data_IF_988371406834
#
_entry.id   IF_988371406834
#
_cell.length_a   1.000
_cell.length_b   1.000
_cell.length_c   1.000
_cell.angle_alpha   90.00
_cell.angle_beta   90.00
_cell.angle_gamma   90.00
#
_symmetry.space_group_name_H-M   'P 1'
#
loop_
_entity.id
_entity.type
_entity.pdbx_description
1 polymer ?
#
# COMPACT_ATOMS: atom_id res chain seq x y z
N UNK A 1 52.23 -18.29 48.39
CA UNK A 1 51.67 -16.70 47.94
C UNK A 1 51.67 -16.85 46.44
N UNK A 2 52.29 -17.93 45.87
CA UNK A 2 52.36 -17.99 44.36
C UNK A 2 50.98 -18.76 43.72
N UNK A 3 50.61 -19.70 44.50
CA UNK A 3 50.04 -20.64 44.44
C UNK A 3 48.39 -20.22 44.39
N UNK A 4 47.98 -19.52 45.93
CA UNK A 4 47.20 -18.74 45.58
C UNK A 4 46.53 -17.55 44.74
N UNK A 5 47.36 -17.15 44.33
CA UNK A 5 47.56 -16.14 43.17
C UNK A 5 46.81 -16.56 42.08
N UNK A 6 47.39 -17.73 41.43
CA UNK A 6 46.46 -18.16 40.35
C UNK A 6 45.58 -19.34 40.57
N UNK A 7 45.27 -19.59 42.02
CA UNK A 7 43.93 -19.59 42.46
C UNK A 7 42.54 -18.95 41.85
N UNK A 8 43.11 -17.51 42.40
CA UNK A 8 42.06 -16.52 42.72
C UNK A 8 42.04 -15.97 41.55
N UNK A 9 43.14 -15.63 40.27
CA UNK A 9 43.00 -15.71 38.95
C UNK A 9 42.11 -16.71 38.20
N UNK A 10 42.13 -17.79 38.55
CA UNK A 10 41.71 -18.92 37.78
C UNK A 10 40.04 -18.99 38.38
N UNK A 11 39.39 -18.43 39.32
CA UNK A 11 38.33 -18.09 39.92
C UNK A 11 37.86 -17.21 39.65
N UNK A 12 38.58 -15.60 38.87
CA UNK A 12 38.00 -14.87 38.30
C UNK A 12 37.43 -14.59 36.65
N UNK A 13 38.60 -16.06 36.05
CA UNK A 13 38.26 -16.19 34.81
C UNK A 13 37.11 -17.38 34.54
N UNK A 14 36.81 -17.97 35.21
CA UNK A 14 35.37 -18.77 35.46
C UNK A 14 34.16 -17.66 35.41
N UNK A 15 34.28 -16.55 36.42
CA UNK A 15 33.33 -15.90 36.28
C UNK A 15 32.62 -14.48 35.23
N UNK A 16 34.08 -14.46 34.80
CA UNK A 16 33.27 -13.76 32.89
C UNK A 16 33.16 -14.72 32.33
N UNK A 17 32.69 -15.77 32.05
CA UNK A 17 32.21 -16.54 30.94
C UNK A 17 30.51 -16.97 31.24
N UNK A 18 30.34 -16.79 32.18
CA UNK A 18 28.71 -16.38 32.80
C UNK A 18 28.59 -14.86 31.79
N UNK A 19 28.59 -15.17 30.21
CA UNK A 19 27.64 -13.74 29.58
C UNK A 19 26.26 -13.91 29.92
N UNK A 20 25.78 -13.30 30.92
CA UNK A 20 24.22 -13.29 31.19
C UNK A 20 23.45 -13.10 29.55
N UNK A 21 22.98 -13.93 29.53
CA UNK A 21 21.93 -13.92 28.59
C UNK A 21 21.18 -12.77 28.66
N UNK A 22 21.00 -11.95 28.14
CA UNK A 22 20.38 -11.00 28.89
C UNK A 22 18.80 -10.95 27.89
N UNK A 23 18.47 -11.64 27.35
CA UNK A 23 17.27 -12.01 26.71
C UNK A 23 16.39 -12.99 27.49
N UNK A 24 15.77 -12.51 28.72
CA UNK A 24 15.29 -12.52 29.85
C UNK A 24 14.26 -12.11 29.53
N UNK A 25 13.21 -11.91 28.57
CA UNK A 25 12.48 -11.24 28.31
C UNK A 25 11.17 -12.10 29.66
N UNK A 26 10.28 -11.29 30.40
CA UNK A 26 10.26 -12.15 31.59
C UNK A 26 8.67 -12.80 30.61
N UNK A 27 8.88 -14.02 30.85
CA UNK A 27 7.70 -14.91 30.80
C UNK A 27 6.32 -14.85 30.77
N UNK A 28 6.17 -13.25 31.61
CA UNK A 28 4.82 -12.90 31.77
C UNK A 28 4.25 -11.50 30.94
N UNK A 29 5.43 -11.33 29.96
CA UNK A 29 5.15 -9.62 29.13
C UNK A 29 4.45 -10.86 27.95
N UNK A 30 3.03 -10.48 27.89
CA UNK A 30 2.25 -10.71 26.66
C UNK A 30 3.15 -10.45 25.63
N UNK A 31 3.54 -10.86 24.77
CA UNK A 31 3.67 -10.90 23.06
C UNK A 31 2.53 -9.64 22.89
N UNK A 32 2.96 -8.88 21.83
CA UNK A 32 2.30 -7.52 20.97
C UNK A 32 1.26 -8.06 20.10
N UNK A 33 1.34 -9.58 19.73
CA UNK A 33 0.32 -10.30 19.05
C UNK A 33 -0.19 -11.31 20.09
N UNK A 34 -0.20 -11.73 21.28
CA UNK A 34 -1.29 -12.09 22.20
C UNK A 34 -1.97 -10.86 23.07
N UNK A 35 -1.72 -9.10 22.81
CA UNK A 35 -2.27 -8.47 23.58
C UNK A 35 -3.29 -8.04 22.25
N UNK A 36 -2.66 -7.88 21.22
CA UNK A 36 -3.07 -7.00 19.60
C UNK A 36 -4.39 -8.03 19.52
N UNK A 37 -4.53 -9.37 19.66
CA UNK A 37 -5.42 -10.09 19.37
C UNK A 37 -6.47 -11.26 20.49
N UNK A 38 -6.02 -10.48 21.58
CA UNK A 38 -6.81 -11.07 22.53
C UNK A 38 -8.46 -11.09 22.68
N UNK A 39 -8.82 -9.78 22.04
CA UNK A 39 -10.44 -9.49 21.59
C UNK A 39 -10.36 -8.83 20.61
N UNK A 40 -11.72 -8.60 19.97
CA UNK A 40 -11.93 -8.29 18.87
C UNK A 40 -11.78 -6.77 19.01
N UNK A 41 -12.10 -5.83 19.93
CA UNK A 41 -11.61 -4.44 20.17
C UNK A 41 -10.48 -4.13 19.97
N UNK A 42 -9.33 -4.90 20.20
CA UNK A 42 -7.64 -5.00 20.11
C UNK A 42 -7.49 -5.08 18.81
N UNK A 43 -7.93 -5.87 18.07
CA UNK A 43 -8.02 -6.42 16.92
C UNK A 43 -8.16 -5.86 15.53
N UNK A 44 -9.16 -4.87 16.02
CA UNK A 44 -10.03 -3.36 15.37
C UNK A 44 -8.65 -2.55 15.46
N UNK A 45 -8.02 -2.11 16.47
CA UNK A 45 -7.10 -1.21 16.45
C UNK A 45 -5.84 -1.51 15.31
N UNK A 46 -5.29 -2.49 15.36
CA UNK A 46 -4.60 -3.17 14.56
C UNK A 46 -5.16 -2.66 12.69
N UNK A 47 -6.56 -3.07 12.91
CA UNK A 47 -7.09 -2.98 11.16
C UNK A 47 -6.75 -1.49 11.08
N UNK A 48 -7.37 -0.95 11.89
CA UNK A 48 -7.04 0.77 11.72
C UNK A 48 -5.90 1.48 11.39
N UNK A 49 -4.94 0.44 12.21
CA UNK A 49 -3.19 0.62 12.05
C UNK A 49 -2.93 0.09 10.76
N UNK A 50 -3.57 -0.72 10.00
CA UNK A 50 -3.39 -0.68 8.64
C UNK A 50 -3.82 0.27 8.00
N UNK A 51 -5.13 0.78 7.85
CA UNK A 51 -5.93 1.54 7.48
C UNK A 51 -4.90 3.04 7.54
N UNK A 52 -4.27 3.51 8.24
CA UNK A 52 -3.61 4.66 8.96
C UNK A 52 -2.10 5.08 7.91
N UNK A 53 -1.41 3.47 7.30
CA UNK A 53 -0.08 3.65 6.40
C UNK A 53 -0.67 4.33 5.01
N UNK A 54 -1.97 4.86 4.91
CA UNK A 54 -2.94 5.13 3.32
C UNK A 54 -2.12 6.54 3.10
N UNK A 55 -1.17 6.70 1.83
CA UNK A 55 -1.43 7.77 1.71
C UNK A 55 -1.94 8.83 1.14
N UNK A 56 -2.46 10.07 1.62
CA UNK A 56 -3.41 10.74 1.27
C UNK A 56 -3.41 11.62 -0.07
N UNK A 57 -3.85 11.25 -0.63
CA UNK A 57 -3.34 11.21 -2.44
C UNK A 57 -4.81 12.27 -2.66
N UNK A 58 -6.06 11.94 -1.75
CA UNK A 58 -7.04 13.50 -1.66
C UNK A 58 -6.46 14.55 -1.09
N UNK A 59 -5.24 14.81 -0.93
CA UNK A 59 -5.41 16.19 -0.61
C UNK A 59 -3.88 16.96 -0.98
N UNK A 60 -3.97 17.63 -1.40
CA UNK A 60 -3.57 18.81 -2.74
C UNK A 60 -2.02 18.67 -2.03
N UNK A 61 -1.74 19.40 -0.40
CA UNK A 61 0.03 18.82 0.10
C UNK A 61 0.22 18.03 -0.04
N UNK A 62 -0.31 16.88 0.23
CA UNK A 62 0.48 15.45 0.03
C UNK A 62 0.78 14.44 -0.98
N UNK A 63 -0.64 14.99 -2.32
CA UNK A 63 -0.69 14.53 -3.72
C UNK A 63 0.90 14.69 -4.17
N UNK A 64 1.96 13.75 -4.15
CA UNK A 64 3.70 13.60 -4.49
C UNK A 64 3.38 14.04 -6.49
N UNK A 65 1.93 13.23 -6.54
CA UNK A 65 1.88 13.02 -8.24
C UNK A 65 1.56 14.10 -9.29
N UNK A 66 0.70 14.98 -7.93
CA UNK A 66 0.17 15.78 -8.36
C UNK A 66 0.80 17.34 -8.77
N UNK A 67 1.88 17.69 -7.59
CA UNK A 67 2.65 18.68 -6.85
C UNK A 67 3.65 18.39 -8.00
N UNK A 68 4.50 17.15 -7.99
CA UNK A 68 5.80 16.69 -8.61
C UNK A 68 6.06 16.27 -10.11
N UNK A 69 4.67 16.17 -11.14
CA UNK A 69 4.80 16.07 -12.33
C UNK A 69 5.30 18.20 -13.26
N UNK A 70 4.99 18.85 -12.59
CA UNK A 70 4.92 20.16 -12.92
C UNK A 70 4.16 20.50 -13.94
N UNK A 71 2.89 19.74 -13.91
CA UNK A 71 1.63 20.43 -14.26
C UNK A 71 0.83 21.83 -14.01
N UNK A 72 1.12 21.74 -12.48
CA UNK A 72 0.72 22.97 -11.36
C UNK A 72 2.12 23.73 -11.20
N UNK A 73 1.97 25.53 -11.58
CA UNK A 73 2.85 26.34 -11.15
C UNK A 73 2.03 26.92 -10.02
N UNK A 74 2.58 26.79 -8.48
CA UNK A 74 2.55 27.57 -7.41
C UNK A 74 2.90 28.80 -7.29
N UNK A 75 2.84 29.50 -6.63
CA UNK A 75 3.77 31.26 -6.25
C UNK A 75 4.67 30.41 -4.95
N UNK A 76 5.52 30.88 -4.49
CA UNK A 76 6.71 30.95 -3.48
C UNK A 76 5.61 31.08 -2.40
N UNK A 77 4.43 32.18 -2.38
CA UNK A 77 3.82 32.06 -1.11
C UNK A 77 3.03 31.27 -0.92
N UNK A 78 2.37 30.69 -1.44
CA UNK A 78 2.03 29.08 -1.43
C UNK A 78 2.31 27.93 -1.32
N UNK A 79 3.83 28.21 -1.55
CA UNK A 79 5.05 27.06 -1.36
C UNK A 79 5.01 26.64 0.04
N UNK A 80 5.62 27.98 0.47
CA UNK A 80 5.79 28.51 2.13
C UNK A 80 4.74 27.63 2.98
N UNK A 81 3.22 28.43 2.55
CA UNK A 81 1.65 27.66 3.27
C UNK A 81 1.91 26.09 3.06
N UNK A 82 1.90 25.64 1.95
CA UNK A 82 1.47 24.21 1.88
C UNK A 82 2.55 23.07 2.45
N UNK A 83 3.97 23.64 2.74
CA UNK A 83 5.00 22.88 3.37
C UNK A 83 5.09 21.78 3.01
N UNK A 84 4.78 21.54 1.80
CA UNK A 84 5.54 20.35 0.92
C UNK A 84 6.87 20.36 0.45
N UNK A 85 7.40 19.43 0.41
CA UNK A 85 8.64 18.73 -0.71
C UNK A 85 8.26 18.76 -1.90
N UNK A 86 7.22 17.99 -2.43
CA UNK A 86 6.96 17.37 -3.76
C UNK A 86 7.32 18.62 -4.62
N UNK A 87 7.37 19.91 -4.46
CA UNK A 87 7.66 20.77 -5.50
C UNK A 87 9.17 20.95 -5.58
N UNK A 88 10.31 20.44 -4.91
CA UNK A 88 11.32 19.95 -5.52
C UNK A 88 11.80 19.38 -6.26
N UNK A 89 10.63 18.09 -6.31
CA UNK A 89 10.87 17.25 -7.51
C UNK A 89 10.58 17.56 -8.67
N UNK A 90 9.35 18.45 -8.83
CA UNK A 90 9.35 19.43 -10.06
C UNK A 90 9.88 20.23 -10.19
N UNK A 91 11.04 20.60 -9.50
CA UNK A 91 12.54 21.36 -10.03
C UNK A 91 13.81 20.61 -10.27
N UNK A 92 13.04 19.13 -10.20
CA UNK A 92 14.53 18.44 -10.63
C UNK A 92 15.59 18.26 -9.65
N UNK A 93 14.97 18.86 -8.37
CA UNK A 93 15.96 18.53 -6.89
C UNK A 93 15.81 17.08 -6.19
N UNK A 94 15.33 15.94 -6.67
CA UNK A 94 15.44 14.76 -6.23
C UNK A 94 16.59 14.35 -6.60
N UNK A 95 16.97 13.47 -5.28
CA UNK A 95 18.39 12.97 -4.72
C UNK A 95 18.12 11.71 -4.26
N UNK A 96 19.16 10.51 -4.80
CA UNK A 96 19.01 9.41 -4.13
C UNK A 96 19.73 9.23 -2.95
N UNK A 97 20.22 9.74 -2.02
CA UNK A 97 20.38 9.64 -0.58
C UNK A 97 19.93 10.76 0.07
N UNK A 98 19.51 11.72 -0.29
CA UNK A 98 17.82 12.46 0.84
C UNK A 98 16.99 12.48 -0.45
N UNK A 99 16.02 11.71 -0.29
CA UNK A 99 14.70 11.38 -1.40
C UNK A 99 13.53 12.29 -0.93
N UNK A 100 13.14 13.60 -1.66
CA UNK A 100 11.67 14.43 -1.24
C UNK A 100 10.81 13.05 -1.16
N UNK A 101 9.71 13.52 -0.26
CA UNK A 101 8.63 12.22 0.10
C UNK A 101 8.87 11.11 -0.27
N UNK A 102 9.78 10.65 0.25
CA UNK A 102 10.20 9.11 0.54
C UNK A 102 8.97 8.77 1.54
N UNK A 103 8.31 7.52 0.68
CA UNK A 103 7.54 6.87 1.09
C UNK A 103 7.89 5.00 1.69
N UNK A 104 8.95 4.61 1.19
CA UNK A 104 9.65 3.33 1.41
C UNK A 104 9.35 2.56 2.54
N UNK A 105 10.41 3.26 3.86
CA UNK A 105 9.89 2.64 5.08
C UNK A 105 8.49 2.81 5.48
N UNK A 106 7.83 3.90 5.47
CA UNK A 106 6.32 4.27 5.53
C UNK A 106 5.40 2.91 5.25
N UNK A 107 5.52 2.35 4.11
CA UNK A 107 4.38 1.60 3.37
C UNK A 107 4.96 0.18 3.25
N UNK A 108 6.42 -0.15 3.86
CA UNK A 108 6.82 -0.90 4.06
C UNK A 108 6.22 -1.55 5.60
N UNK A 109 5.95 -0.95 6.70
CA UNK A 109 5.88 -0.71 7.84
C UNK A 109 3.98 -1.16 7.90
N UNK A 110 3.78 -0.23 6.92
CA UNK A 110 1.82 -0.53 6.44
C UNK A 110 1.92 -1.86 6.16
N UNK A 111 2.96 -2.58 5.20
CA UNK A 111 2.65 -3.78 4.94
C UNK A 111 2.87 -4.66 5.95
N UNK A 112 3.85 -4.60 7.05
CA UNK A 112 3.87 -5.31 8.03
C UNK A 112 2.94 -5.34 9.10
N UNK A 113 2.16 -4.80 9.32
CA UNK A 113 1.02 -4.75 9.75
C UNK A 113 -0.22 -5.44 9.56
N UNK A 114 -0.13 -4.56 8.04
CA UNK A 114 -1.16 -5.86 7.18
C UNK A 114 -0.73 -7.77 7.53
N UNK A 115 1.00 -8.07 6.94
CA UNK A 115 0.81 -9.35 7.52
C UNK A 115 0.41 -9.90 9.35
N UNK A 116 0.99 -9.17 9.69
CA UNK A 116 0.84 -9.26 11.15
C UNK A 116 -0.89 -9.70 11.63
N UNK A 117 -1.81 -8.95 11.10
CA UNK A 117 -2.79 -8.91 11.09
C UNK A 117 -3.49 -10.14 10.54
N UNK A 118 -2.98 -10.61 8.97
CA UNK A 118 -3.30 -12.25 8.28
C UNK A 118 -3.10 -12.97 9.26
N UNK A 119 -1.84 -13.13 9.93
CA UNK A 119 -1.20 -14.13 10.46
C UNK A 119 -1.76 -14.33 11.71
N UNK A 120 -2.25 -13.72 13.10
CA UNK A 120 -2.87 -13.61 14.04
C UNK A 120 -4.24 -13.25 14.29
N UNK A 121 -5.53 -12.93 13.33
CA UNK A 121 -6.92 -12.47 13.18
C UNK A 121 -7.15 -13.83 13.51
N UNK A 122 -6.63 -15.05 13.34
CA UNK A 122 -8.09 -16.19 13.67
C UNK A 122 -7.58 -16.83 15.14
N UNK A 123 -6.40 -16.46 15.66
CA UNK A 123 -7.11 -16.52 17.19
C UNK A 123 -7.85 -15.54 18.22
N UNK A 124 -7.92 -14.24 17.31
CA UNK A 124 -9.19 -13.59 18.25
C UNK A 124 -10.69 -14.32 18.55
N UNK A 125 -11.08 -14.38 20.06
CA UNK A 125 -12.21 -15.26 20.45
C UNK A 125 -13.27 -15.03 20.35
N UNK A 126 -13.51 -13.51 20.10
CA UNK A 126 -14.83 -13.02 20.35
C UNK A 126 -15.46 -12.35 19.03
N UNK A 127 -14.70 -13.16 17.45
CA UNK A 127 -15.09 -13.32 16.23
C UNK A 127 -15.29 -14.13 15.37
N UNK A 128 -16.50 -13.69 14.78
CA UNK A 128 -16.55 -14.96 13.72
C UNK A 128 -16.09 -15.07 12.75
N UNK A 129 -16.15 -16.39 12.08
CA UNK A 129 -15.39 -16.51 10.96
C UNK A 129 -15.10 -15.40 9.69
N UNK A 130 -16.69 -15.01 9.18
CA UNK A 130 -17.11 -14.06 8.72
C UNK A 130 -16.50 -12.76 9.06
N UNK A 131 -16.65 -12.39 9.58
CA UNK A 131 -15.91 -10.75 10.30
C UNK A 131 -14.53 -10.95 10.26
N UNK A 132 -13.57 -12.30 10.41
CA UNK A 132 -11.98 -12.60 10.46
C UNK A 132 -11.89 -12.34 8.81
N UNK A 133 -12.73 -12.87 8.51
CA UNK A 133 -12.18 -13.64 6.65
C UNK A 133 -12.57 -12.01 6.02
N UNK A 134 -13.30 -11.68 6.26
CA UNK A 134 -13.95 -9.88 5.74
C UNK A 134 -12.59 -8.78 6.03
N UNK A 135 -11.98 -8.82 7.60
CA UNK A 135 -10.72 -8.02 7.82
C UNK A 135 -9.46 -8.71 7.10
N UNK A 136 -9.28 -9.62 6.92
CA UNK A 136 -8.61 -10.44 5.84
C UNK A 136 -8.48 -9.58 4.32
N UNK A 137 -9.55 -9.53 3.70
CA UNK A 137 -9.64 -9.22 2.78
C UNK A 137 -9.81 -7.82 2.45
N UNK A 138 -10.07 -7.10 3.52
CA UNK A 138 -9.26 -5.27 3.81
C UNK A 138 -8.02 -5.11 3.80
N UNK A 139 -7.27 -5.90 4.50
CA UNK A 139 -5.98 -6.20 4.83
C UNK A 139 -5.27 -6.49 3.40
N UNK A 140 -6.03 -7.28 2.90
CA UNK A 140 -4.73 -7.78 1.30
C UNK A 140 -5.17 -6.70 0.58
N UNK A 141 -6.48 -6.17 0.45
CA UNK A 141 -6.33 -4.76 -0.15
C UNK A 141 -5.22 -3.80 0.07
N UNK A 142 -5.05 -3.40 1.32
CA UNK A 142 -4.38 -2.37 1.65
C UNK A 142 -2.57 -2.98 1.29
N UNK A 143 -2.54 -4.08 1.99
CA UNK A 143 -1.06 -4.67 1.03
C UNK A 143 -0.68 -4.58 -0.31
N UNK A 144 -1.79 -4.76 -1.01
CA UNK A 144 -1.94 -4.65 -2.59
C UNK A 144 -1.72 -2.69 -2.91
N UNK A 145 -2.59 -2.26 -2.41
CA UNK A 145 -2.42 -1.00 -2.95
C UNK A 145 -1.04 -0.38 -2.29
N UNK A 146 -0.41 -0.67 -1.04
CA UNK A 146 1.03 -0.35 -0.74
C UNK A 146 1.60 -0.54 -1.41
N UNK A 147 2.14 -2.11 -1.84
CA UNK A 147 2.66 -2.94 -3.03
C UNK A 147 2.66 -1.82 -4.43
N UNK A 148 1.62 -1.73 -4.86
CA UNK A 148 1.09 -0.62 -6.00
C UNK A 148 1.65 0.53 -5.75
N UNK A 149 1.62 1.14 -4.68
CA UNK A 149 2.43 2.79 -4.37
C UNK A 149 3.88 2.56 -4.31
N UNK A 150 4.64 1.69 -3.96
CA UNK A 150 5.53 1.49 -3.93
C UNK A 150 6.35 0.72 -5.32
N UNK A 151 5.98 0.14 -6.55
CA UNK A 151 5.83 0.18 -7.75
C UNK A 151 5.82 1.55 -8.39
N UNK A 152 4.91 2.13 -8.40
CA UNK A 152 4.82 3.51 -9.00
C UNK A 152 6.04 4.30 -8.78
N UNK A 153 5.97 4.46 -7.35
CA UNK A 153 7.22 5.48 -6.99
C UNK A 153 9.01 4.89 -7.68
N UNK A 154 9.00 3.50 -6.76
CA UNK A 154 10.23 2.80 -7.28
C UNK A 154 10.84 1.71 -8.18
N UNK A 155 9.58 1.57 -8.80
CA UNK A 155 9.67 0.41 -9.74
C UNK A 155 9.79 -1.26 -9.47
N UNK A 156 10.88 -1.85 -9.97
CA UNK A 156 10.90 -3.30 -8.89
C UNK A 156 10.86 -2.67 -7.71
N UNK A 157 10.51 -3.82 -6.65
CA UNK A 157 10.61 -3.77 -5.31
C UNK A 157 10.30 -5.19 -4.43
N UNK A 158 11.23 -5.59 -3.12
CA UNK A 158 10.82 -6.67 -2.24
C UNK A 158 9.56 -7.08 -2.11
N UNK A 159 8.98 -8.35 -2.47
CA UNK A 159 7.38 -8.53 -2.33
C UNK A 159 7.35 -8.87 -0.99
N UNK A 160 6.71 -8.29 0.36
CA UNK A 160 7.00 -8.76 1.35
C UNK A 160 5.11 -9.15 1.59
N UNK A 161 4.79 -10.64 1.35
CA UNK A 161 3.28 -11.45 1.51
C UNK A 161 3.35 -12.12 2.49
N UNK A 162 4.49 -11.96 3.58
CA UNK A 162 4.40 -12.92 4.99
C UNK A 162 4.75 -11.81 6.09
N UNK A 163 4.39 -12.14 7.30
CA UNK A 163 5.42 -11.43 8.63
C UNK A 163 6.74 -11.85 8.30
N UNK A 164 7.82 -11.27 9.08
CA UNK A 164 9.54 -11.84 8.70
C UNK A 164 9.32 -11.43 9.93
N UNK A 165 9.50 -12.39 11.14
CA UNK A 165 9.96 -12.05 12.92
C UNK A 165 11.56 -11.25 12.87
N UNK A 166 11.60 -10.28 13.68
CA UNK A 166 13.36 -10.03 13.84
C UNK A 166 14.36 -11.14 14.12
N UNK A 167 13.75 -12.34 14.39
CA UNK A 167 14.57 -13.22 14.69
C UNK A 167 14.98 -13.89 13.72
N UNK A 168 14.71 -13.93 12.52
CA UNK A 168 14.76 -14.42 10.90
C UNK A 168 16.06 -13.99 10.70
N UNK A 169 16.74 -14.87 9.78
CA UNK A 169 18.13 -14.95 9.17
C UNK A 169 18.34 -13.33 8.17
N UNK A 170 19.47 -13.15 8.04
CA UNK A 170 19.68 -11.99 7.61
C UNK A 170 19.35 -11.65 6.03
N UNK A 171 19.72 -13.03 5.19
CA UNK A 171 18.23 -13.23 3.68
C UNK A 171 16.92 -13.22 3.49
N UNK A 172 16.24 -13.49 4.85
CA UNK A 172 14.64 -13.03 4.88
C UNK A 172 14.53 -11.54 5.37
N UNK A 173 15.75 -11.27 5.62
CA UNK A 173 15.31 -9.45 6.23
C UNK A 173 15.86 -8.87 5.14
N UNK A 174 16.52 -9.38 4.32
CA UNK A 174 17.11 -8.49 3.41
C UNK A 174 16.36 -8.77 1.88
N UNK A 175 15.09 -9.56 1.41
CA UNK A 175 15.22 -10.21 0.09
C UNK A 175 15.34 -8.95 -1.17
N UNK A 176 15.50 -9.95 -2.22
CA UNK A 176 16.04 -8.85 -3.01
C UNK A 176 14.53 -8.44 -3.97
N UNK A 177 15.03 -7.67 -4.58
CA UNK A 177 14.00 -6.90 -5.15
C UNK A 177 13.38 -7.84 -6.31
N UNK A 178 12.06 -8.08 -6.71
CA UNK A 178 11.22 -9.31 -7.74
C UNK A 178 11.23 -8.50 -9.23
N UNK A 179 11.39 -9.10 -10.37
CA UNK A 179 11.11 -8.17 -11.24
C UNK A 179 9.97 -7.77 -11.31
N UNK A 180 9.95 -6.71 -12.34
CA UNK A 180 8.38 -5.75 -12.20
C UNK A 180 7.40 -6.28 -13.21
N UNK A 181 7.44 -7.36 -13.81
CA UNK A 181 5.82 -8.30 -14.24
C UNK A 181 5.51 -8.64 -12.91
N UNK A 182 6.67 -9.66 -12.06
CA UNK A 182 6.61 -10.47 -10.75
C UNK A 182 5.55 -9.18 -9.71
N UNK A 183 6.63 -8.25 -9.58
CA UNK A 183 6.06 -7.00 -8.84
C UNK A 183 4.07 -6.59 -9.28
N UNK A 184 3.87 -6.36 -10.62
CA UNK A 184 2.47 -5.90 -10.76
C UNK A 184 1.84 -7.26 -10.62
N UNK A 185 1.94 -8.66 -11.41
CA UNK A 185 1.23 -10.06 -11.37
C UNK A 185 1.31 -10.19 -9.42
N UNK A 186 1.54 -10.04 -8.25
CA UNK A 186 1.45 -10.06 -7.20
C UNK A 186 0.72 -9.44 -6.55
N UNK A 187 0.06 -8.08 -7.13
CA UNK A 187 -0.57 -6.72 -6.62
C UNK A 187 -1.33 -7.55 -7.23
N UNK A 188 -2.38 -7.78 -8.71
CA UNK A 188 -3.08 -8.09 -9.34
C UNK A 188 -3.55 -9.63 -8.92
N UNK A 189 -2.62 -10.56 -8.52
CA UNK A 189 -3.33 -11.87 -7.87
C UNK A 189 -4.07 -11.88 -6.27
N UNK A 190 -3.15 -10.70 -5.63
CA UNK A 190 -3.70 -10.26 -4.27
C UNK A 190 -4.92 -9.66 -4.27
N UNK A 191 -5.10 -8.91 -5.06
CA UNK A 191 -6.88 -8.51 -5.27
C UNK A 191 -8.09 -9.31 -6.08
N UNK A 192 -7.29 -9.99 -6.72
CA UNK A 192 -7.81 -11.70 -6.80
C UNK A 192 -8.41 -11.83 -6.29
N UNK A 193 -7.64 -12.23 -5.03
CA UNK A 193 -7.99 -13.14 -3.42
C UNK A 193 -9.17 -12.18 -2.96
N UNK A 194 -8.81 -10.85 -3.06
CA UNK A 194 -10.33 -10.08 -2.27
C UNK A 194 -11.02 -9.77 -3.02
N UNK A 195 -11.42 -9.73 -4.77
CA UNK A 195 -12.59 -9.96 -4.81
C UNK A 195 -13.58 -11.11 -4.77
N UNK A 196 -12.60 -12.42 -4.84
CA UNK A 196 -13.25 -13.57 -4.92
C UNK A 196 -13.87 -13.82 -3.16
N UNK A 197 -13.51 -13.02 -2.16
CA UNK A 197 -13.76 -13.21 -1.11
C UNK A 197 -15.08 -12.79 -0.79
N UNK A 198 -15.70 -13.73 -0.48
CA UNK A 198 -17.45 -13.40 -0.17
C UNK A 198 -18.11 -12.69 1.04
N UNK A 199 -17.21 -12.89 2.16
CA UNK A 199 -17.06 -11.88 3.02
C UNK A 199 -16.67 -10.16 2.99
N UNK A 200 -16.32 -9.99 1.73
CA UNK A 200 -15.91 -8.60 1.28
C UNK A 200 -16.98 -8.40 1.34
N UNK A 201 -17.91 -7.36 1.50
CA UNK A 201 -19.08 -6.49 0.73
C UNK A 201 -18.72 -5.75 -0.55
N UNK A 202 -19.64 -6.11 -1.83
CA UNK A 202 -19.67 -4.99 -2.64
C UNK A 202 -19.69 -3.80 -2.56
N UNK A 203 -20.62 -3.39 -1.65
CA UNK A 203 -20.57 -1.66 -1.37
C UNK A 203 -20.78 -1.58 0.04
N UNK A 204 -20.90 -0.38 0.97
CA UNK A 204 -20.59 0.21 1.99
C UNK A 204 -22.21 0.10 2.27
N UNK A 205 -23.28 -0.37 2.97
CA UNK A 205 -24.54 -0.54 3.71
C UNK A 205 -24.81 1.03 5.01
N UNK A 206 -23.68 0.44 5.92
CA UNK A 206 -23.80 1.06 6.92
C UNK A 206 -22.70 2.68 6.71
N UNK A 207 -23.38 3.33 6.56
CA UNK A 207 -22.33 4.60 5.98
C UNK A 207 -21.82 5.39 7.44
N UNK A 208 -22.50 5.14 8.08
CA UNK A 208 -22.09 6.08 9.56
C UNK A 208 -21.19 5.35 10.01
N UNK A 209 -20.67 4.20 9.84
CA UNK A 209 -19.84 3.67 10.88
C UNK A 209 -18.58 2.98 10.15
N UNK A 210 -19.13 2.86 8.38
CA UNK A 210 -17.64 1.68 7.94
C UNK A 210 -18.07 2.78 6.56
N UNK A 211 -17.83 4.30 6.44
CA UNK A 211 -17.58 5.06 5.39
C UNK A 211 -15.89 4.67 5.28
N UNK A 212 -15.25 4.47 3.98
CA UNK A 212 -14.12 4.49 3.72
C UNK A 212 -13.14 3.02 4.24
N UNK A 213 -14.15 1.64 3.94
CA UNK A 213 -13.71 0.77 4.64
C UNK A 213 -13.38 0.13 2.86
N UNK A 214 -12.65 -0.84 3.15
CA UNK A 214 -12.76 -1.75 1.61
C UNK A 214 -13.99 -2.53 1.10
N UNK A 215 -14.32 -2.56 -0.02
CA UNK A 215 -15.24 -2.69 -1.10
C UNK A 215 -14.84 -4.14 -2.10
N UNK A 216 -15.52 -4.75 -2.83
CA UNK A 216 -15.19 -5.39 -3.57
C UNK A 216 -14.87 -4.35 -5.07
N UNK A 217 -16.14 -3.51 -5.39
CA UNK A 217 -16.12 -2.36 -6.11
C UNK A 217 -14.61 -1.65 -6.12
N UNK A 218 -14.38 -1.36 -4.82
CA UNK A 218 -12.83 -0.73 -4.76
C UNK A 218 -11.58 -1.53 -5.43
N UNK A 219 -11.91 -2.55 -5.09
CA UNK A 219 -10.97 -3.97 -5.37
C UNK A 219 -10.67 -4.21 -7.28
N UNK A 220 -11.88 -4.01 -7.39
CA UNK A 220 -11.99 -4.27 -9.27
C UNK A 220 -11.31 -2.95 -9.68
N UNK A 221 -11.72 -1.63 -9.07
CA UNK A 221 -11.27 -0.30 -9.51
C UNK A 221 -9.61 -0.01 -9.72
N UNK A 222 -9.36 -0.41 -8.61
CA UNK A 222 -7.57 -0.59 -8.24
C UNK A 222 -6.88 -1.61 -9.29
N UNK A 223 -7.69 -2.46 -9.06
CA UNK A 223 -6.67 -3.32 -11.00
C UNK A 223 -7.01 -3.13 -11.93
N UNK A 224 -8.10 -2.22 -11.87
CA UNK A 224 -8.00 -1.96 -12.99
C UNK A 224 -6.44 -0.56 -13.35
N UNK A 225 -6.48 0.38 -12.45
CA UNK A 225 -5.76 0.85 -12.25
C UNK A 225 -4.54 0.29 -12.72
N UNK A 226 -4.20 -1.10 -11.95
CA UNK A 226 -2.51 -1.79 -11.86
C UNK A 226 -2.70 -2.06 -13.40
N UNK A 227 -3.40 -2.37 -13.94
CA UNK A 227 -3.29 -3.46 -15.35
C UNK A 227 -2.57 -2.32 -16.35
N UNK A 228 -3.71 -0.94 -16.28
CA UNK A 228 -3.79 0.20 -16.97
C UNK A 228 -2.08 0.60 -17.08
N UNK A 229 -1.49 1.04 -15.45
CA UNK A 229 -0.49 1.39 -15.18
C UNK A 229 1.02 0.38 -15.49
N UNK A 230 0.41 -1.54 -15.43
CA UNK A 230 1.54 -2.16 -15.77
C UNK A 230 1.65 -1.74 -17.95
N UNK A 231 0.68 -1.56 -18.23
CA UNK A 231 0.51 -1.59 -19.77
C UNK A 231 1.27 -0.12 -20.22
N UNK A 232 1.59 0.80 -19.27
CA UNK A 232 1.75 1.99 -19.98
C UNK A 232 2.76 2.28 -20.22
N UNK A 233 3.67 2.75 -21.28
CA UNK A 233 4.90 3.18 -21.55
C UNK A 233 6.22 2.69 -20.95
N UNK A 234 5.98 3.27 -19.59
CA UNK A 234 6.93 3.22 -18.22
C UNK A 234 7.54 2.00 -18.25
N UNK A 235 6.23 1.76 -17.94
CA UNK A 235 6.29 -0.14 -17.29
C UNK A 235 6.46 -1.39 -18.83
N UNK A 236 6.17 -0.83 -19.62
CA UNK A 236 5.60 -2.06 -20.89
C UNK A 236 6.92 -1.85 -21.70
N UNK A 237 7.76 -2.53 -21.95
CA UNK A 237 8.94 -2.69 -22.67
C UNK A 237 9.72 -1.22 -22.69
N UNK A 238 9.94 -0.64 -21.79
CA UNK A 238 10.52 0.68 -21.48
C UNK A 238 12.20 0.03 -22.04
N UNK A 239 13.05 0.48 -22.79
CA UNK A 239 14.16 0.07 -23.13
C UNK A 239 15.33 0.88 -22.54
N UNK A 240 14.92 1.94 -21.79
CA UNK A 240 15.95 3.18 -21.13
C UNK A 240 16.34 2.29 -19.81
N UNK A 241 15.52 1.05 -19.49
CA UNK A 241 15.60 0.66 -18.21
C UNK A 241 16.62 -0.73 -18.51
N UNK A 242 16.94 -1.35 -20.03
CA UNK A 242 17.56 -2.46 -20.42
C UNK A 242 19.12 -2.68 -19.96
N UNK A 243 19.53 -1.56 -19.10
CA UNK A 243 20.71 -2.30 -18.66
C UNK A 243 20.97 -2.02 -16.62
N UNK A 244 19.90 -2.25 -16.17
CA UNK A 244 19.35 -2.14 -15.07
C UNK A 244 19.31 -3.61 -14.52
N UNK A 245 20.25 -3.78 -13.81
CA UNK A 245 20.54 -5.22 -13.09
C UNK A 245 20.88 -5.54 -12.01
N UNK A 246 20.22 -6.57 -10.81
CA UNK A 246 20.48 -6.42 -9.75
C UNK A 246 21.98 -7.01 -9.75
N UNK A 247 22.42 -7.30 -8.84
CA UNK A 247 23.88 -8.17 -7.72
C UNK A 247 23.91 -9.22 -8.33
N UNK A 248 22.69 -9.80 -9.08
CA UNK A 248 22.79 -11.92 -9.60
C UNK A 248 22.37 -11.35 -10.87
N UNK A 249 22.42 -10.04 -11.35
CA UNK A 249 22.42 -10.12 -12.97
C UNK A 249 21.39 -10.41 -13.69
N UNK A 250 20.28 -10.04 -12.47
CA UNK A 250 18.43 -10.30 -13.12
C UNK A 250 18.26 -8.84 -13.64
N UNK A 251 17.75 -9.02 -14.75
CA UNK A 251 17.29 -7.44 -15.56
C UNK A 251 15.75 -7.62 -14.70
N UNK A 252 15.75 -6.67 -13.88
CA UNK A 252 14.60 -6.24 -12.40
C UNK A 252 13.79 -5.96 -13.12
N UNK A 253 13.81 -5.10 -14.47
CA UNK A 253 12.63 -4.61 -15.39
C UNK A 253 11.93 -5.04 -16.47
N UNK A 254 12.50 -6.30 -16.57
CA UNK A 254 11.93 -7.14 -17.89
C UNK A 254 11.78 -6.37 -18.78
N UNK A 255 12.88 -5.27 -19.53
CA UNK A 255 12.27 -4.45 -20.70
C UNK A 255 11.91 -5.13 -21.85
N UNK A 256 12.92 -5.94 -22.18
CA UNK A 256 12.60 -6.67 -23.41
C UNK A 256 11.30 -7.62 -23.77
N UNK A 257 10.68 -7.14 -24.68
CA UNK A 257 8.90 -7.70 -24.67
C UNK A 257 8.53 -7.49 -25.87
N UNK A 258 7.95 -8.44 -26.88
CA UNK A 258 7.11 -8.65 -28.14
C UNK A 258 6.32 -7.09 -28.37
N UNK A 259 5.83 -7.22 -29.45
CA UNK A 259 4.55 -6.10 -29.54
C UNK A 259 3.48 -6.35 -29.35
N UNK A 260 3.21 -8.19 -29.47
CA UNK A 260 2.64 -8.92 -29.26
C UNK A 260 2.16 -9.07 -27.25
N UNK A 261 3.52 -8.77 -26.26
CA UNK A 261 3.56 -9.11 -24.80
C UNK A 261 2.98 -7.63 -24.75
N UNK A 262 3.29 -6.66 -25.32
CA UNK A 262 3.05 -5.36 -25.13
C UNK A 262 1.45 -5.30 -25.52
N UNK A 263 1.08 -5.09 -26.11
CA UNK A 263 -0.29 -5.38 -26.94
C UNK A 263 -1.34 -6.37 -25.95
N UNK A 264 -1.21 -7.88 -25.48
CA UNK A 264 -1.85 -8.10 -24.87
C UNK A 264 -2.12 -7.38 -23.06
N UNK A 265 -1.21 -6.46 -23.03
CA UNK A 265 -0.96 -5.93 -21.69
C UNK A 265 -2.19 -4.86 -21.42
N UNK A 266 -2.31 -4.36 -22.43
CA UNK A 266 -3.45 -3.19 -22.80
C UNK A 266 -4.70 -3.71 -22.98
N UNK A 267 -4.99 -5.10 -23.67
CA UNK A 267 -5.92 -5.71 -23.83
C UNK A 267 -6.68 -6.33 -22.16
N UNK A 268 -5.65 -6.98 -21.23
CA UNK A 268 -6.21 -7.36 -20.22
C UNK A 268 -6.48 -6.07 -19.18
N UNK A 269 -5.71 -4.75 -19.28
CA UNK A 269 -5.89 -2.84 -18.77
C UNK A 269 -7.31 -2.97 -19.15
N UNK A 270 -8.01 -3.01 -20.78
CA UNK A 270 -9.15 -2.76 -21.29
C UNK A 270 -10.23 -3.65 -20.47
N UNK A 271 -10.38 -4.72 -20.71
CA UNK A 271 -10.93 -5.42 -20.07
C UNK A 271 -10.93 -5.23 -18.41
N UNK A 272 -10.44 -5.38 -17.85
CA UNK A 272 -10.64 -5.10 -16.36
C UNK A 272 -10.77 -4.12 -16.04
N UNK A 273 -10.99 -2.45 -17.01
CA UNK A 273 -11.67 -1.07 -16.75
C UNK A 273 -13.15 -1.39 -16.87
N UNK A 274 -13.50 -2.37 -18.41
CA UNK A 274 -14.91 -2.22 -18.53
C UNK A 274 -15.58 -3.23 -17.44
N UNK A 275 -14.85 -4.28 -16.83
CA UNK A 275 -15.63 -4.96 -15.95
C UNK A 275 -15.72 -4.37 -14.73
N UNK A 276 -14.58 -3.28 -14.30
CA UNK A 276 -14.78 -2.61 -13.11
C UNK A 276 -15.71 -1.26 -13.32
N UNK A 277 -16.10 -1.17 -14.40
CA UNK A 277 -17.16 -0.21 -14.95
C UNK A 277 -18.25 -0.31 -14.52
N UNK A 278 -18.75 -1.33 -15.40
CA UNK A 278 -20.29 -2.61 -15.37
C UNK A 278 -20.48 -2.87 -13.80
N UNK A 279 -19.66 -3.60 -13.43
CA UNK A 279 -19.75 -3.78 -12.01
C UNK A 279 -20.42 -2.86 -10.72
N UNK A 280 -19.53 -1.44 -10.99
CA UNK A 280 -19.53 -0.06 -10.32
C UNK A 280 -21.25 0.32 -10.56
N UNK A 281 -21.45 0.48 -11.72
CA UNK A 281 -22.48 1.02 -12.38
C UNK A 281 -23.94 -0.16 -11.92
N UNK A 282 -23.91 -1.37 -11.65
CA UNK A 282 -24.48 -2.22 -11.54
C UNK A 282 -25.30 -1.68 -10.01
N UNK A 283 -23.97 -1.43 -9.36
CA UNK A 283 -24.01 -1.11 -7.86
C UNK A 283 -24.52 0.37 -7.87
N UNK A 284 -24.62 1.43 -8.77
CA UNK A 284 -25.28 2.44 -8.30
C UNK A 284 -24.33 3.87 -8.58
N UNK A 285 -22.80 3.26 -8.78
CA UNK A 285 -22.23 4.39 -9.08
C UNK A 285 -22.31 4.91 -10.87
N UNK A 286 -21.53 5.96 -10.81
CA UNK A 286 -21.43 6.66 -11.94
C UNK A 286 -21.27 8.37 -12.41
N UNK A 287 -21.07 8.89 -13.75
CA UNK A 287 -20.94 9.84 -13.32
C UNK A 287 -21.75 10.57 -12.40
N UNK A 288 -20.83 12.12 -11.87
CA UNK A 288 -21.66 12.99 -11.44
C UNK A 288 -22.76 14.05 -12.07
N UNK A 289 -23.94 14.39 -12.19
CA UNK A 289 -24.46 15.30 -12.56
C UNK A 289 -25.14 16.34 -11.08
N UNK A 290 -24.61 17.35 -11.69
CA UNK A 290 -25.33 18.53 -10.85
C UNK A 290 -26.95 18.90 -11.20
N UNK A 291 -27.43 18.47 -9.66
CA UNK A 291 -29.26 18.70 -9.62
C UNK A 291 -29.53 19.40 -8.97
N UNK A 292 -29.71 20.79 -8.76
CA UNK A 292 -30.64 21.78 -8.38
C UNK A 292 -31.68 22.05 -8.53
N UNK A 293 -32.54 21.80 -8.70
CA UNK A 293 -33.92 21.92 -8.50
C UNK A 293 -34.89 23.98 -8.09
N UNK A 294 -33.60 24.26 -7.72
CA UNK A 294 -33.80 25.83 -7.08
C UNK A 294 -33.25 26.62 -7.56
N UNK A 295 -32.10 25.70 -8.28
CA UNK A 295 -31.13 27.09 -9.24
C UNK A 295 -31.85 27.28 -10.95
N UNK A 296 -31.71 27.84 -11.29
CA UNK A 296 -31.78 28.49 -13.08
C UNK A 296 -30.85 28.61 -13.43
N UNK A 297 -29.68 27.49 -14.21
CA UNK A 297 -28.60 27.45 -14.80
C UNK A 297 -28.67 27.24 -16.28
N UNK A 298 -27.71 28.16 -17.31
CA UNK A 298 -27.60 27.66 -18.42
C UNK A 298 -27.03 26.27 -18.88
N UNK A 299 -27.01 25.33 -19.75
CA UNK A 299 -26.15 24.42 -20.15
C UNK A 299 -24.69 24.38 -19.75
N UNK A 300 -24.37 25.40 -20.01
CA UNK A 300 -22.70 26.25 -19.18
C UNK A 300 -22.59 26.00 -18.26
N UNK A 301 -23.52 26.78 -17.46
CA UNK A 301 -23.28 26.66 -15.93
C UNK A 301 -23.32 25.81 -15.37
N UNK A 302 -24.50 24.29 -15.86
CA UNK A 302 -24.62 23.13 -15.71
C UNK A 302 -23.43 22.25 -15.83
N UNK A 303 -22.95 22.25 -17.03
CA UNK A 303 -21.80 21.28 -17.55
C UNK A 303 -20.33 21.68 -16.51
N UNK A 304 -20.14 22.95 -16.23
CA UNK A 304 -19.23 23.70 -15.12
C UNK A 304 -19.63 23.13 -13.79
N UNK A 305 -20.70 22.66 -13.55
CA UNK A 305 -20.71 22.43 -12.18
C UNK A 305 -20.95 20.77 -11.95
N UNK A 306 -21.17 20.40 -12.86
CA UNK A 306 -20.60 19.22 -12.93
C UNK A 306 -19.32 18.47 -12.76
N UNK A 307 -18.38 18.92 -13.29
CA UNK A 307 -16.97 19.37 -13.09
C UNK A 307 -16.39 19.53 -11.78
N UNK A 308 -17.11 20.75 -11.61
CA UNK A 308 -16.93 21.19 -9.95
C UNK A 308 -17.33 20.14 -9.00
N UNK A 309 -18.41 19.61 -9.26
CA UNK A 309 -18.97 18.67 -7.94
C UNK A 309 -18.61 17.38 -8.08
N UNK A 310 -18.22 16.67 -9.01
CA UNK A 310 -17.38 15.44 -8.92
C UNK A 310 -16.15 15.88 -8.30
N UNK A 311 -15.30 16.84 -7.98
CA UNK A 311 -14.35 17.10 -7.22
C UNK A 311 -14.73 17.75 -5.85
N UNK A 312 -15.34 18.19 -5.60
CA UNK A 312 -16.18 19.23 -4.39
C UNK A 312 -16.63 18.22 -3.32
N UNK A 313 -17.78 17.72 -4.26
CA UNK A 313 -18.85 16.84 -3.93
C UNK A 313 -18.18 15.64 -2.89
N UNK A 314 -18.08 15.75 -1.56
CA UNK A 314 -18.23 14.78 -1.04
C UNK A 314 -18.58 13.23 -1.29
N UNK A 315 -18.51 12.08 -1.38
CA UNK A 315 -19.14 10.75 -1.59
C UNK A 315 -19.91 10.52 -2.55
N UNK A 316 -19.66 11.42 -3.41
CA UNK A 316 -21.05 11.78 -4.87
C UNK A 316 -20.35 10.41 -5.60
N UNK A 317 -21.29 10.13 -6.65
CA UNK A 317 -22.11 8.73 -7.21
C UNK A 317 -20.66 8.31 -8.15
N UNK A 318 -19.43 9.14 -8.26
CA UNK A 318 -18.02 8.92 -9.07
C UNK A 318 -17.52 8.87 -8.02
N UNK A 319 -16.80 8.81 -6.50
CA UNK A 319 -16.41 8.37 -6.08
C UNK A 319 -16.78 6.91 -5.49
N UNK A 320 -15.78 6.52 -5.85
CA UNK A 320 -15.55 4.73 -5.43
C UNK A 320 -14.90 4.46 -4.13
N UNK A 321 -13.85 5.18 -4.06
CA UNK A 321 -13.06 5.35 -2.53
C UNK A 321 -12.13 6.80 -2.42
N UNK A 322 -12.64 7.19 -1.10
CA UNK A 322 -11.90 7.92 -0.78
C UNK A 322 -11.17 8.19 0.62
#
# INVERSE_FOLDING_TARGET
>A
MKKIKICILSCLSVFILTSCELNIVPDNIPTIEDHAFALRKEAEKVLFTCYRYMPSDGSLKNNVALLGAGDFCISDVFRSYLGTSAWYIAQGLQKSDSPYCAQWGHLYEGIAYCNILIENIHTTPDMDDSEKNRWIGEVEFLKAYYHFYLIRMYGPIPIMDRYVPVSSSTEEMHPYRETLDSCFNYVTETLDKVIANPDVPAKIENEAEELGRVTVGMAKALKAKVLVTAASPLFNGNMDYEVIADNRGVKIFNPVKTEEEKKQKWVKAAEACKEAITYLEDLGFGLYYFDDPTVVMTESDKLMMNLRGAVTEKWNKEVVWA
#
